data_IF_358777343514
#
_entry.id   IF_358777343514
#
_cell.length_a   1.000
_cell.length_b   1.000
_cell.length_c   1.000
_cell.angle_alpha   90.00
_cell.angle_beta   90.00
_cell.angle_gamma   90.00
#
_symmetry.space_group_name_H-M   'P 1'
#
loop_
_entity.id
_entity.type
_entity.pdbx_description
1 polymer ?
#
# COMPACT_ATOMS: atom_id res chain seq x y z
N UNK A 1 -23.39 20.29 -77.83
CA UNK A 1 -23.20 20.78 -76.95
C UNK A 1 -23.54 19.71 -75.81
N UNK A 2 -22.25 19.64 -74.57
CA UNK A 2 -22.02 18.82 -73.57
C UNK A 2 -21.55 19.22 -72.59
N UNK A 3 -23.04 19.55 -71.68
CA UNK A 3 -22.67 19.87 -70.57
C UNK A 3 -21.69 19.41 -69.73
N UNK A 4 -20.89 19.35 -68.90
CA UNK A 4 -19.90 18.49 -67.92
C UNK A 4 -20.69 19.46 -66.40
N UNK A 5 -21.11 18.40 -65.57
CA UNK A 5 -21.80 19.04 -64.62
C UNK A 5 -20.02 18.01 -63.61
N UNK A 6 -19.54 19.19 -63.15
CA UNK A 6 -18.24 19.08 -62.07
C UNK A 6 -18.86 18.91 -60.35
N UNK A 7 -19.11 17.90 -60.01
CA UNK A 7 -19.51 17.63 -58.57
C UNK A 7 -18.21 17.67 -57.60
N UNK A 8 -18.18 18.92 -56.92
CA UNK A 8 -16.81 19.10 -55.64
C UNK A 8 -17.68 17.95 -54.29
N UNK A 9 -17.08 16.90 -53.89
CA UNK A 9 -16.79 16.15 -52.85
C UNK A 9 -16.58 17.20 -51.66
N UNK A 10 -16.94 17.97 -50.93
CA UNK A 10 -16.48 18.68 -49.48
C UNK A 10 -16.37 17.32 -48.67
N UNK A 11 -14.60 16.87 -48.15
CA UNK A 11 -15.18 16.08 -47.19
C UNK A 11 -15.06 17.06 -45.75
N UNK A 12 -15.82 16.11 -45.33
CA UNK A 12 -15.62 17.04 -43.58
C UNK A 12 -14.78 16.38 -42.71
N UNK A 13 -13.74 16.66 -42.52
CA UNK A 13 -12.61 16.05 -41.53
C UNK A 13 -13.33 16.69 -40.17
N UNK A 14 -13.64 15.26 -39.41
CA UNK A 14 -14.10 15.11 -38.17
C UNK A 14 -13.07 15.36 -37.27
N UNK A 15 -12.56 16.45 -36.89
CA UNK A 15 -11.39 16.89 -35.86
C UNK A 15 -12.04 16.06 -34.58
N UNK A 16 -11.45 14.95 -34.24
CA UNK A 16 -11.23 14.49 -33.00
C UNK A 16 -10.29 15.32 -31.92
N UNK A 17 -11.18 16.44 -31.34
CA UNK A 17 -10.60 17.15 -30.33
C UNK A 17 -9.87 16.00 -28.85
N UNK A 18 -8.48 15.74 -29.47
CA UNK A 18 -7.68 15.05 -28.02
C UNK A 18 -7.84 16.28 -27.04
N UNK A 19 -8.90 15.66 -26.04
CA UNK A 19 -8.67 16.39 -24.75
C UNK A 19 -7.41 15.93 -23.77
N UNK A 20 -6.71 16.39 -23.84
CA UNK A 20 -5.09 16.92 -22.97
C UNK A 20 -5.77 16.13 -21.48
N UNK A 21 -4.94 15.19 -21.04
CA UNK A 21 -4.99 14.49 -19.81
C UNK A 21 -5.01 15.65 -19.35
N UNK A 22 -6.08 15.93 -17.92
CA UNK A 22 -5.91 16.56 -16.94
C UNK A 22 -4.65 16.19 -15.84
N UNK A 23 -3.86 17.10 -15.53
CA UNK A 23 -2.39 16.39 -14.41
C UNK A 23 -3.64 16.27 -13.15
N UNK A 24 -3.36 15.13 -12.37
CA UNK A 24 -3.94 14.23 -11.41
C UNK A 24 -3.89 15.27 -10.39
N UNK A 25 -4.96 15.68 -9.92
CA UNK A 25 -5.25 16.25 -8.43
C UNK A 25 -4.83 15.46 -7.25
N UNK A 26 -4.05 16.46 -5.91
CA UNK A 26 -3.87 15.41 -4.99
C UNK A 26 -4.51 16.39 -3.52
N UNK A 27 -5.20 15.95 -3.02
CA UNK A 27 -5.34 16.64 -1.46
C UNK A 27 -5.53 15.57 -0.45
N UNK A 28 -5.15 16.15 1.09
CA UNK A 28 -6.09 15.47 1.90
C UNK A 28 -7.23 14.86 2.00
N UNK A 29 -7.64 14.04 2.31
CA UNK A 29 -9.21 13.49 2.49
C UNK A 29 -9.82 13.60 4.03
N UNK A 30 -8.85 13.30 5.08
CA UNK A 30 -9.20 13.22 6.00
C UNK A 30 -7.69 13.22 6.99
N UNK A 31 -7.32 14.24 7.74
CA UNK A 31 -6.26 14.07 9.33
C UNK A 31 -6.95 13.07 9.91
N UNK A 32 -5.98 11.87 10.34
CA UNK A 32 -6.40 10.96 11.27
C UNK A 32 -5.81 11.21 12.89
N UNK A 33 -5.31 12.50 12.68
CA UNK A 33 -4.77 13.05 14.21
C UNK A 33 -4.50 14.61 14.23
N UNK A 34 -5.70 15.06 13.92
CA UNK A 34 -5.81 16.44 14.07
C UNK A 34 -5.09 17.39 15.26
N UNK A 35 -5.38 16.64 16.19
CA UNK A 35 -5.08 17.85 18.01
C UNK A 35 -2.90 17.00 18.48
N UNK A 36 -2.90 16.49 17.58
CA UNK A 36 -1.12 15.90 17.51
C UNK A 36 -0.04 15.91 17.34
N UNK A 37 0.71 16.89 17.91
CA UNK A 37 2.30 17.00 17.19
C UNK A 37 2.84 15.71 18.08
N UNK A 38 2.54 14.71 18.62
CA UNK A 38 3.10 14.12 19.41
C UNK A 38 2.85 12.25 18.92
N UNK A 39 2.19 12.67 17.38
CA UNK A 39 1.95 10.93 16.52
C UNK A 39 1.10 9.80 17.47
N UNK A 40 -0.11 10.30 17.49
CA UNK A 40 -0.63 9.51 19.04
C UNK A 40 -1.78 8.39 18.13
N UNK A 41 -1.60 8.67 17.05
CA UNK A 41 -2.27 7.76 15.60
C UNK A 41 -0.88 7.66 14.63
N UNK A 42 -0.85 6.35 13.87
CA UNK A 42 0.49 6.18 12.97
C UNK A 42 -0.42 4.68 11.87
N UNK A 43 -0.47 5.35 10.68
CA UNK A 43 -1.50 4.39 9.88
C UNK A 43 -0.31 4.14 8.73
N UNK A 44 0.18 2.72 8.28
CA UNK A 44 1.10 2.43 7.53
C UNK A 44 0.36 1.90 6.27
N UNK A 45 -0.87 1.14 6.49
CA UNK A 45 -1.62 0.86 5.07
C UNK A 45 -3.26 0.71 5.15
N UNK A 46 -3.51 1.03 3.82
CA UNK A 46 -4.94 1.70 3.65
C UNK A 46 -5.41 0.21 3.02
N UNK A 47 -7.17 -0.13 2.95
CA UNK A 47 -7.31 -1.18 1.94
C UNK A 47 -9.24 -0.50 2.06
N UNK A 48 -9.64 -1.38 1.18
CA UNK A 48 -11.40 -0.85 0.91
C UNK A 48 -12.10 -1.62 0.84
N UNK A 49 -13.25 -1.50 1.29
CA UNK A 49 -14.38 -2.73 1.61
C UNK A 49 -14.90 -2.83 -0.25
N UNK A 50 -16.32 -3.37 -0.54
CA UNK A 50 -16.83 -3.58 -1.59
C UNK A 50 -17.81 -2.30 -1.87
N UNK A 51 -18.32 -1.81 -0.84
CA UNK A 51 -18.73 -0.87 -0.64
C UNK A 51 -17.97 0.66 -1.24
N UNK A 52 -16.73 0.48 -1.27
CA UNK A 52 -15.79 1.51 -1.13
C UNK A 52 -15.34 2.45 0.60
N UNK A 53 -15.94 2.08 1.08
CA UNK A 53 -15.17 2.39 2.57
C UNK A 53 -13.40 2.11 2.86
N UNK A 54 -13.18 3.40 2.96
CA UNK A 54 -11.44 2.88 3.59
C UNK A 54 -11.09 2.34 4.69
N UNK A 55 -10.30 1.56 5.06
CA UNK A 55 -10.05 0.92 6.33
C UNK A 55 -8.51 0.98 6.48
N UNK A 56 -8.25 1.88 7.86
CA UNK A 56 -6.81 1.89 8.33
C UNK A 56 -6.42 1.34 9.86
N UNK A 57 -5.26 0.96 10.08
CA UNK A 57 -5.15 0.50 10.93
C UNK A 57 -4.40 1.21 11.84
N UNK A 58 -4.04 1.89 12.68
CA UNK A 58 -3.89 2.65 14.12
C UNK A 58 -2.46 1.44 14.40
N UNK A 59 -1.42 1.71 14.26
CA UNK A 59 -0.29 1.14 14.66
C UNK A 59 0.36 1.50 16.06
N UNK A 60 -0.23 2.48 16.87
CA UNK A 60 -0.22 2.78 18.35
C UNK A 60 -0.86 2.25 19.30
N UNK A 61 -2.55 2.38 18.61
CA UNK A 61 -3.26 1.93 19.05
C UNK A 61 -4.16 0.93 19.52
N UNK A 62 -3.77 0.00 18.00
CA UNK A 62 -4.27 -1.36 17.54
C UNK A 62 -5.65 -1.10 17.00
N UNK A 63 -5.88 0.01 16.92
CA UNK A 63 -7.54 0.30 16.48
C UNK A 63 -7.46 0.20 14.85
N UNK A 64 -9.16 -0.49 14.42
CA UNK A 64 -8.80 -0.46 12.93
C UNK A 64 -9.87 0.45 13.00
N UNK A 65 -9.92 1.56 11.90
CA UNK A 65 -10.56 2.79 11.72
C UNK A 65 -11.13 2.39 10.05
N UNK A 66 -12.33 2.87 10.17
CA UNK A 66 -13.32 2.90 8.59
C UNK A 66 -13.44 4.22 8.54
N UNK A 67 -13.03 4.56 7.46
CA UNK A 67 -13.54 5.83 6.87
C UNK A 67 -14.08 6.00 5.41
N UNK A 68 -15.05 6.66 5.06
CA UNK A 68 -16.30 7.11 4.15
C UNK A 68 -15.62 8.13 3.22
N UNK A 69 -15.18 7.94 2.21
CA UNK A 69 -14.73 8.75 1.43
C UNK A 69 -15.79 10.40 0.77
N UNK A 70 -17.10 9.66 1.45
CA UNK A 70 -17.96 11.25 0.88
C UNK A 70 -18.34 11.52 2.21
N UNK A 71 -18.14 11.63 3.17
CA UNK A 71 -17.97 11.91 4.87
C UNK A 71 -17.09 11.26 5.30
N UNK A 72 -15.69 12.10 5.15
CA UNK A 72 -14.52 11.36 5.64
C UNK A 72 -14.63 11.54 7.44
N UNK A 73 -15.11 11.02 8.22
CA UNK A 73 -14.94 11.00 9.52
C UNK A 73 -14.43 9.61 10.03
N UNK A 74 -13.37 9.33 10.68
CA UNK A 74 -13.15 7.82 11.12
C UNK A 74 -13.67 7.77 12.53
N UNK A 75 -13.70 6.59 12.25
CA UNK A 75 -14.72 5.77 13.37
C UNK A 75 -14.18 4.28 13.51
N UNK A 76 -13.38 4.38 14.88
CA UNK A 76 -13.13 2.35 15.78
C UNK A 76 -14.01 1.61 15.08
N UNK A 77 -14.28 -0.03 14.47
CA UNK A 77 -14.76 -0.57 13.90
C UNK A 77 -14.50 -1.69 14.13
N UNK A 78 -13.33 -2.01 14.47
CA UNK A 78 -13.04 -2.84 15.51
C UNK A 78 -10.64 -2.71 16.13
N UNK A 79 -10.84 -4.37 16.74
CA UNK A 79 -9.52 -3.22 17.75
C UNK A 79 -8.45 -4.75 17.36
N UNK A 80 -7.06 -4.77 17.90
CA UNK A 80 -6.18 -5.99 18.00
C UNK A 80 -5.58 -5.60 19.50
N UNK A 81 -6.01 -6.31 20.34
CA UNK A 81 -5.42 -5.98 21.55
C UNK A 81 -3.60 -6.69 21.83
N UNK A 82 -3.48 -5.79 22.55
CA UNK A 82 -1.91 -6.16 22.88
C UNK A 82 -1.70 -7.26 24.31
N UNK A 83 -0.66 -7.89 23.38
CA UNK A 83 -0.47 -9.31 23.95
C UNK A 83 0.55 -9.62 25.06
N UNK A 84 0.71 -10.22 25.99
CA UNK A 84 1.74 -10.68 26.88
C UNK A 84 2.76 -11.77 26.33
N UNK A 85 3.91 -11.14 25.97
CA UNK A 85 4.96 -12.02 25.45
C UNK A 85 6.21 -11.83 26.24
N UNK A 86 6.27 -12.90 26.09
CA UNK A 86 7.64 -13.42 27.52
C UNK A 86 7.65 -12.08 28.66
N UNK A 87 6.72 -12.30 28.90
CA UNK A 87 6.64 -11.20 30.45
C UNK A 87 6.51 -9.44 29.89
N UNK A 88 6.15 -9.58 28.61
CA UNK A 88 6.70 -7.77 27.70
C UNK A 88 5.21 -7.55 27.20
N UNK A 89 4.35 -6.93 27.80
CA UNK A 89 3.20 -5.88 26.66
C UNK A 89 3.58 -5.60 25.74
N UNK A 90 3.51 -6.16 24.32
CA UNK A 90 3.40 -6.12 23.17
C UNK A 90 2.21 -5.83 22.20
N UNK A 91 2.21 -4.71 21.43
CA UNK A 91 1.65 -3.91 20.80
C UNK A 91 1.35 -5.17 19.41
N UNK A 92 0.44 -5.23 18.67
CA UNK A 92 0.21 -5.58 17.64
C UNK A 92 1.44 -5.07 16.33
N UNK A 93 1.41 -3.90 16.32
CA UNK A 93 2.03 -3.06 15.35
C UNK A 93 1.71 -3.35 13.74
N UNK A 94 -0.03 -3.01 13.63
CA UNK A 94 -0.46 -3.20 12.34
C UNK A 94 -0.06 -3.09 11.59
N UNK A 95 0.26 -3.67 10.31
CA UNK A 95 0.87 -3.05 9.08
C UNK A 95 -0.22 -3.75 7.61
N UNK A 96 0.26 -4.63 7.16
CA UNK A 96 -0.67 -5.02 5.54
C UNK A 96 -2.08 -5.22 6.24
N UNK A 97 -3.12 -4.61 5.40
CA UNK A 97 -4.32 -4.86 5.44
C UNK A 97 -4.88 -5.48 4.10
N UNK A 98 -5.98 -6.31 4.14
CA UNK A 98 -6.62 -6.74 2.99
C UNK A 98 -7.72 -7.69 3.54
N UNK A 99 -9.14 -7.29 2.66
CA UNK A 99 -10.67 -8.16 2.81
C UNK A 99 -10.17 -9.62 1.48
N UNK A 100 -10.99 -10.61 2.11
CA UNK A 100 -11.04 -11.69 1.37
C UNK A 100 -12.38 -11.36 0.14
N UNK A 101 -12.73 -12.37 -0.35
CA UNK A 101 -13.86 -12.37 -0.88
C UNK A 101 -15.40 -12.18 -0.15
N UNK A 102 -15.31 -12.81 1.09
CA UNK A 102 -16.72 -12.84 1.93
C UNK A 102 -16.51 -11.47 2.67
N UNK A 103 -15.30 -10.42 2.60
CA UNK A 103 -15.07 -9.21 3.60
C UNK A 103 -15.07 -9.51 4.60
N UNK A 104 -14.18 -10.79 5.18
CA UNK A 104 -13.27 -10.27 6.38
C UNK A 104 -12.04 -9.54 6.13
N UNK A 105 -11.64 -8.96 6.72
CA UNK A 105 -10.30 -8.11 7.25
C UNK A 105 -9.27 -9.01 7.76
N UNK A 106 -8.53 -8.68 6.96
CA UNK A 106 -7.15 -9.47 7.50
C UNK A 106 -5.86 -8.66 7.44
N UNK A 107 -5.09 -8.55 9.07
CA UNK A 107 -4.35 -7.72 9.50
C UNK A 107 -2.62 -8.17 9.63
N UNK A 108 -2.15 -7.79 8.98
CA UNK A 108 -0.49 -8.00 9.40
C UNK A 108 0.09 -7.44 10.53
N UNK A 109 0.18 -8.71 11.67
CA UNK A 109 0.81 -8.23 13.11
C UNK A 109 2.13 -8.57 13.29
N UNK A 110 2.80 -8.04 12.72
CA UNK A 110 4.72 -8.62 12.52
C UNK A 110 5.28 -8.84 14.20
N UNK A 111 5.53 -7.94 15.09
CA UNK A 111 5.69 -8.48 16.48
C UNK A 111 5.06 -9.96 16.96
N UNK A 112 3.65 -9.83 16.30
CA UNK A 112 3.05 -11.52 17.11
C UNK A 112 3.49 -12.20 15.85
N UNK A 113 4.29 -11.93 15.13
CA UNK A 113 4.41 -13.15 13.84
C UNK A 113 3.43 -13.90 13.38
N UNK A 114 2.55 -13.06 13.25
CA UNK A 114 0.75 -13.62 12.69
C UNK A 114 -0.06 -13.00 11.75
N UNK A 115 -0.58 -13.12 11.43
CA UNK A 115 -2.01 -12.30 10.29
C UNK A 115 -3.09 -12.45 11.62
N UNK A 116 -3.69 -11.66 11.92
CA UNK A 116 -4.87 -11.78 12.44
C UNK A 116 -6.08 -11.11 11.47
N UNK A 117 -7.13 -11.68 12.09
CA UNK A 117 -8.60 -11.78 10.75
C UNK A 117 -10.09 -10.79 12.15
N UNK A 118 -10.54 -10.52 11.49
CA UNK A 118 -12.09 -9.81 11.69
C UNK A 118 -12.62 -10.20 10.78
N UNK A 119 -14.10 -10.92 11.30
CA UNK A 119 -15.13 -11.59 10.42
C UNK A 119 -15.94 -9.50 9.86
N UNK A 120 -16.19 -9.73 8.83
CA UNK A 120 -17.02 -8.67 8.05
C UNK A 120 -18.10 -8.16 9.11
N UNK A 121 -18.71 -8.99 9.47
CA UNK A 121 -20.46 -8.93 10.55
C UNK A 121 -19.89 -8.85 11.84
N UNK A 122 -18.25 -8.16 12.13
CA UNK A 122 -17.66 -7.80 13.22
C UNK A 122 -17.55 -6.11 13.21
N UNK A 123 -16.95 -5.92 11.67
CA UNK A 123 -16.43 -4.75 11.41
C UNK A 123 -17.87 -3.54 11.76
N UNK A 124 -17.62 -3.29 13.18
CA UNK A 124 -18.91 -2.72 13.72
C UNK A 124 -18.78 -1.25 14.60
N UNK A 125 -19.28 0.02 14.16
CA UNK A 125 -18.62 0.96 15.09
C UNK A 125 -19.60 1.38 16.48
N UNK A 126 -20.47 0.21 16.61
CA UNK A 126 -21.52 0.48 17.32
C UNK A 126 -20.88 -0.29 18.40
N UNK A 127 -19.83 -1.44 18.26
CA UNK A 127 -19.56 -2.66 19.35
C UNK A 127 -18.31 -3.14 18.10
N UNK A 128 -17.32 -2.28 18.70
CA UNK A 128 -15.81 -2.59 17.65
C UNK A 128 -15.16 -4.26 17.94
N UNK A 129 -15.08 -5.10 16.91
CA UNK A 129 -14.99 -6.32 17.25
C UNK A 129 -13.31 -6.13 17.33
N UNK A 130 -13.15 -7.44 18.05
CA UNK A 130 -11.56 -7.97 18.67
C UNK A 130 -11.08 -8.80 17.38
N UNK A 131 -9.72 -8.40 16.77
CA UNK A 131 -9.06 -9.23 15.66
C UNK A 131 -8.79 -10.90 16.39
N UNK A 132 -8.71 -11.92 15.85
CA UNK A 132 -8.29 -12.99 16.16
C UNK A 132 -7.32 -13.61 15.29
N UNK A 133 -6.32 -14.21 16.00
CA UNK A 133 -5.05 -15.78 14.68
C UNK A 133 -6.03 -16.01 14.40
N UNK A 134 -5.25 -15.63 12.89
CA UNK A 134 -5.64 -16.43 11.59
C UNK A 134 -5.01 -17.33 11.00
N UNK A 135 -3.51 -17.14 11.10
CA UNK A 135 -1.78 -17.59 10.96
C UNK A 135 -1.19 -17.08 12.01
N UNK A 136 -0.35 -17.95 11.62
CA UNK A 136 0.95 -18.27 12.42
C UNK A 136 2.46 -17.87 11.50
N UNK A 137 3.61 -17.96 12.37
CA UNK A 137 4.61 -17.90 11.48
C UNK A 137 5.09 -16.60 10.35
N UNK A 138 4.61 -15.57 10.67
CA UNK A 138 4.97 -14.80 9.89
C UNK A 138 5.67 -13.51 10.04
N UNK A 139 6.69 -13.89 10.08
CA UNK A 139 8.04 -12.87 10.95
C UNK A 139 8.06 -11.83 10.30
N UNK A 140 8.03 -10.38 10.95
CA UNK A 140 8.43 -9.30 10.47
C UNK A 140 7.06 -9.31 9.33
N UNK A 141 6.23 -9.59 9.25
CA UNK A 141 4.90 -9.52 8.41
C UNK A 141 4.40 -8.25 8.29
N UNK A 142 4.45 -7.74 6.78
CA UNK A 142 4.42 -6.46 6.31
C UNK A 142 3.00 -6.44 5.43
N UNK A 143 3.28 -5.82 3.98
CA UNK A 143 2.47 -6.20 2.79
C UNK A 143 1.67 -7.38 2.39
N UNK A 144 0.79 -7.42 2.25
CA UNK A 144 -0.27 -8.72 2.00
C UNK A 144 -1.21 -8.53 0.91
N UNK A 145 -1.43 -9.99 -0.01
CA UNK A 145 -2.01 -9.65 -1.40
C UNK A 145 -2.77 -11.37 -1.17
N UNK A 146 -4.49 -11.07 -1.37
CA UNK A 146 -5.10 -12.50 -1.80
C UNK A 146 -4.58 -12.65 -3.53
N UNK A 147 -4.45 -14.36 -3.71
CA UNK A 147 -4.15 -14.31 -5.06
C UNK A 147 -5.75 -15.33 -5.26
N UNK A 148 -5.98 -15.53 -6.52
CA UNK A 148 -7.19 -15.92 -7.28
C UNK A 148 -7.52 -17.24 -6.56
N UNK A 149 -7.01 -18.00 -5.99
CA UNK A 149 -7.28 -18.99 -5.27
C UNK A 149 -7.84 -18.86 -3.71
N UNK A 150 -7.45 -17.59 -3.39
CA UNK A 150 -7.94 -17.33 -1.93
C UNK A 150 -6.93 -17.42 -0.92
N UNK A 151 -5.13 -17.80 -1.39
CA UNK A 151 -4.13 -17.90 -0.71
C UNK A 151 -4.21 -16.66 -0.59
N UNK A 152 -3.52 -16.01 1.04
CA UNK A 152 -2.62 -14.46 1.41
C UNK A 152 -1.47 -14.79 1.06
N UNK A 153 -0.51 -14.28 0.64
CA UNK A 153 0.54 -13.76 0.57
C UNK A 153 1.11 -12.66 1.39
N UNK A 154 2.08 -12.76 2.13
CA UNK A 154 2.33 -12.03 3.58
C UNK A 154 4.28 -11.76 2.97
N UNK A 155 4.01 -10.46 2.98
CA UNK A 155 5.77 -10.26 2.91
C UNK A 155 6.41 -10.04 4.18
N UNK A 156 7.38 -10.15 4.83
CA UNK A 156 8.37 -10.07 6.02
C UNK A 156 8.92 -9.44 5.73
N UNK A 157 9.20 -8.10 5.23
CA UNK A 157 10.07 -7.01 5.30
C UNK A 157 11.54 -7.50 5.05
N UNK A 158 11.88 -7.60 6.08
CA UNK A 158 13.97 -7.19 5.84
C UNK A 158 14.21 -8.77 5.70
N UNK A 159 13.73 -9.68 6.29
CA UNK A 159 13.92 -11.19 5.80
C UNK A 159 14.17 -11.14 5.00
N UNK A 160 13.14 -10.83 3.43
CA UNK A 160 12.70 -11.23 2.20
C UNK A 160 12.44 -12.03 1.82
N UNK A 161 11.65 -12.64 2.45
CA UNK A 161 10.91 -13.82 2.47
C UNK A 161 9.20 -13.26 2.39
N UNK A 162 9.06 -14.06 1.21
CA UNK A 162 7.53 -13.95 0.94
C UNK A 162 7.12 -15.16 1.50
N UNK A 163 5.76 -15.11 2.32
CA UNK A 163 4.84 -16.08 3.39
C UNK A 163 3.96 -16.28 2.39
N UNK A 164 3.14 -17.80 2.10
CA UNK A 164 1.75 -18.42 1.79
C UNK A 164 1.18 -18.91 2.80
N UNK A 165 -0.41 -18.74 2.97
CA UNK A 165 -1.25 -19.15 3.67
C UNK A 165 -1.90 -19.76 3.36
N UNK A 166 -2.65 -20.54 3.68
CA UNK A 166 -4.09 -20.94 2.67
C UNK A 166 -5.40 -20.59 3.25
N UNK A 167 -5.98 -20.42 2.16
CA UNK A 167 -7.22 -19.55 2.74
C UNK A 167 -7.80 -20.18 4.02
N UNK A 168 -7.55 -21.10 4.26
CA UNK A 168 -8.29 -21.83 5.71
C UNK A 168 -7.19 -21.26 6.39
N UNK A 169 -6.47 -20.91 6.57
CA UNK A 169 -5.43 -20.14 7.71
C UNK A 169 -4.36 -21.38 7.81
N UNK A 170 -3.80 -21.12 9.48
CA UNK A 170 -2.98 -22.09 9.58
C UNK A 170 -1.41 -21.43 9.66
N UNK A 171 -0.46 -22.39 9.74
CA UNK A 171 1.17 -21.82 9.48
C UNK A 171 1.42 -21.66 8.10
N UNK A 172 2.32 -20.19 8.42
CA UNK A 172 2.07 -19.90 7.25
C UNK A 172 3.80 -20.35 6.36
N UNK A 173 3.83 -20.59 5.31
CA UNK A 173 4.95 -21.53 4.27
C UNK A 173 5.40 -20.83 3.88
N UNK A 174 7.19 -20.28 3.26
CA UNK A 174 7.92 -19.58 2.85
C UNK A 174 8.02 -20.06 1.36
N UNK A 175 7.38 -18.79 0.18
CA UNK A 175 6.78 -19.13 -1.11
C UNK A 175 7.94 -18.44 -2.23
N UNK A 176 8.54 -17.32 -1.38
CA UNK A 176 8.80 -16.34 -2.35
C UNK A 176 10.78 -16.36 -1.47
N UNK A 177 11.72 -15.90 -1.70
CA UNK A 177 12.95 -15.36 -1.25
C UNK A 177 13.47 -14.17 -2.34
N UNK A 178 13.31 -12.93 -1.58
CA UNK A 178 14.00 -11.88 -2.57
C UNK A 178 15.18 -11.82 -1.75
N UNK A 179 16.74 -11.54 -2.64
CA UNK A 179 17.86 -11.38 -2.07
C UNK A 179 17.63 -10.37 -0.56
N UNK A 180 17.97 -10.54 0.57
CA UNK A 180 18.49 -9.56 1.65
C UNK A 180 19.83 -8.81 1.03
N UNK A 181 19.02 -7.41 1.96
CA UNK A 181 19.83 -6.42 1.31
C UNK A 181 20.74 -5.85 3.19
N UNK A 182 21.83 -5.05 3.08
CA UNK A 182 22.56 -5.03 4.43
C UNK A 182 23.14 -3.85 3.68
N UNK A 183 22.85 -2.51 4.76
CA UNK A 183 23.51 -1.41 4.84
C UNK A 183 24.70 -1.11 5.77
N UNK A 184 25.84 -0.96 5.56
CA UNK A 184 26.57 -0.44 6.59
C UNK A 184 26.60 1.35 7.29
N UNK A 185 26.39 1.31 8.03
CA UNK A 185 26.01 2.58 8.99
C UNK A 185 27.09 3.35 8.98
N UNK A 186 27.50 4.94 9.41
CA UNK A 186 28.49 5.44 9.36
C UNK A 186 29.12 5.51 10.74
N UNK A 187 28.75 4.52 11.63
CA UNK A 187 29.60 3.71 12.73
C UNK A 187 30.02 2.11 12.45
N UNK A 188 29.98 1.88 11.27
CA UNK A 188 30.64 0.53 10.97
C UNK A 188 29.73 -0.60 11.06
N UNK A 189 28.17 -0.43 11.71
CA UNK A 189 27.79 -1.38 12.31
C UNK A 189 26.74 -1.77 10.49
N UNK A 190 26.58 -2.89 10.57
CA UNK A 190 25.50 -3.32 9.14
C UNK A 190 24.02 -3.11 9.82
N UNK A 191 23.23 -3.00 9.46
CA UNK A 191 21.28 -2.85 9.62
C UNK A 191 21.04 -3.50 8.23
N UNK A 192 20.20 -5.04 8.53
CA UNK A 192 19.32 -5.31 7.37
C UNK A 192 18.45 -4.45 7.04
N UNK A 193 18.04 -3.79 5.85
CA UNK A 193 16.93 -3.02 5.42
C UNK A 193 15.44 -4.12 4.42
N UNK A 194 14.60 -3.17 4.85
CA UNK A 194 13.42 -4.00 3.88
C UNK A 194 13.74 -4.44 2.22
N UNK A 195 13.52 -5.28 1.96
CA UNK A 195 13.43 -5.79 0.60
C UNK A 195 12.04 -6.61 0.38
N UNK A 196 11.75 -6.81 0.85
CA UNK A 196 9.80 -7.19 0.88
C UNK A 196 8.80 -6.80 1.43
N UNK A 197 8.16 -5.46 0.62
CA UNK A 197 7.30 -4.73 1.01
C UNK A 197 6.30 -5.09 0.80
N UNK A 198 5.53 -3.67 -0.32
CA UNK A 198 4.45 -4.27 -0.63
C UNK A 198 4.13 -5.20 -1.59
N UNK A 199 2.70 -5.66 -2.00
CA UNK A 199 2.44 -7.40 -2.38
C UNK A 199 1.59 -6.56 -3.45
N UNK A 200 1.38 -7.25 -4.71
CA UNK A 200 0.22 -6.95 -5.75
C UNK A 200 0.38 -8.21 -6.67
N UNK A 201 -1.08 -8.80 -6.99
CA UNK A 201 -1.18 -9.49 -8.21
C UNK A 201 -1.85 -9.22 -9.69
N UNK A 202 -1.32 -9.21 -10.32
CA UNK A 202 -1.26 -8.81 -11.68
C UNK A 202 -2.28 -9.72 -12.32
N UNK A 203 -3.34 -9.03 -13.30
CA UNK A 203 -4.29 -9.91 -13.98
C UNK A 203 -3.59 -11.15 -14.58
N UNK A 204 -2.62 -11.32 -14.46
CA UNK A 204 -1.88 -13.19 -14.91
C UNK A 204 -1.94 -14.04 -14.05
N UNK A 205 -2.04 -13.39 -13.02
CA UNK A 205 -1.76 -13.97 -11.50
C UNK A 205 0.05 -13.70 -10.86
N UNK A 206 0.96 -12.85 -11.65
CA UNK A 206 1.55 -12.97 -11.56
C UNK A 206 2.19 -11.59 -10.09
N UNK A 207 3.31 -12.18 -8.83
CA UNK A 207 3.27 -11.80 -8.13
C UNK A 207 4.18 -10.08 -7.75
N UNK A 208 3.96 -9.42 -8.09
CA UNK A 208 4.77 -8.29 -7.65
C UNK A 208 4.92 -7.95 -6.36
N UNK A 209 6.56 -7.24 -6.13
CA UNK A 209 6.88 -7.31 -4.72
C UNK A 209 8.00 -5.87 -5.06
N UNK A 210 7.25 -4.78 -4.10
CA UNK A 210 8.09 -3.66 -3.68
C UNK A 210 9.68 -3.97 -3.19
N UNK A 211 10.53 -3.53 -3.36
CA UNK A 211 12.17 -3.65 -2.59
C UNK A 211 12.20 -2.21 -2.23
N UNK A 212 11.40 -2.07 -0.96
CA UNK A 212 12.35 -0.25 -0.30
C UNK A 212 13.73 0.14 -0.50
N UNK A 213 14.62 -1.09 0.01
CA UNK A 213 15.94 -0.75 0.13
C UNK A 213 16.82 -0.63 -1.22
N UNK A 214 16.13 -1.21 -2.44
CA UNK A 214 17.17 -1.10 -3.59
C UNK A 214 16.06 0.50 -4.43
N UNK A 215 14.63 0.16 -3.75
CA UNK A 215 13.72 1.44 -5.14
C UNK A 215 13.72 0.94 -6.26
N UNK A 216 13.20 -0.21 -6.16
CA UNK A 216 12.85 -1.08 -7.06
C UNK A 216 11.55 -2.55 -6.94
N UNK A 217 11.61 -3.14 -8.07
CA UNK A 217 10.05 -3.72 -8.18
C UNK A 217 10.73 -5.36 -8.68
N UNK A 218 10.22 -6.43 -7.86
CA UNK A 218 10.13 -7.43 -8.32
C UNK A 218 9.26 -8.66 -9.22
N UNK A 219 8.88 -9.01 -9.95
CA UNK A 219 8.23 -10.18 -10.24
C UNK A 219 8.71 -11.54 -10.22
N UNK A 220 7.40 -12.13 -9.89
CA UNK A 220 7.69 -13.62 -9.24
C UNK A 220 6.37 -14.28 -10.18
N UNK A 221 6.91 -15.46 -10.48
CA UNK A 221 5.93 -16.22 -11.39
C UNK A 221 5.57 -17.32 -9.91
N UNK A 222 4.01 -17.29 -9.63
CA UNK A 222 3.45 -18.46 -8.69
C UNK A 222 3.22 -19.65 -9.42
N UNK A 223 3.88 -20.68 -9.33
CA UNK A 223 3.03 -22.43 -9.34
C UNK A 223 2.33 -22.67 -8.89
N UNK A 224 1.42 -24.15 -9.43
CA UNK A 224 0.09 -24.52 -9.31
C UNK A 224 0.45 -24.81 -7.53
N UNK A 225 1.74 -25.66 -6.96
CA UNK A 225 1.61 -25.64 -5.57
C UNK A 225 2.08 -24.42 -4.85
N UNK A 226 1.39 -23.37 -5.37
CA UNK A 226 2.06 -22.50 -4.78
C UNK A 226 3.22 -21.60 -4.13
N UNK A 227 4.23 -22.15 -4.59
CA UNK A 227 5.72 -21.89 -4.83
C UNK A 227 6.64 -20.55 -5.65
N UNK A 228 7.24 -19.62 -5.51
CA UNK A 228 7.23 -19.16 -6.32
C UNK A 228 8.67 -19.30 -7.12
N UNK A 229 8.61 -18.80 -8.21
CA UNK A 229 10.17 -18.98 -9.44
C UNK A 229 11.16 -18.25 -8.79
N UNK A 230 11.85 -18.36 -9.18
CA UNK A 230 13.19 -17.21 -8.95
C UNK A 230 12.47 -15.54 -9.31
N UNK A 231 12.53 -14.87 -7.92
CA UNK A 231 12.49 -13.58 -8.64
C UNK A 231 13.24 -12.84 -9.75
N UNK A 232 12.03 -12.14 -10.93
CA UNK A 232 12.84 -11.43 -11.87
C UNK A 232 12.84 -9.84 -11.59
N UNK A 233 14.26 -8.90 -11.94
CA UNK A 233 13.70 -7.44 -11.58
C UNK A 233 12.75 -6.22 -12.82
N UNK A 234 11.70 -6.16 -12.37
CA UNK A 234 10.95 -5.64 -13.20
C UNK A 234 11.65 -4.16 -13.87
N UNK A 235 12.12 -3.57 -12.56
CA UNK A 235 12.89 -2.00 -12.65
C UNK A 235 13.65 -1.97 -11.35
N UNK A 236 14.17 -0.81 -11.59
CA UNK A 236 15.01 -0.25 -10.41
C UNK A 236 14.83 1.14 -10.82
N UNK A 237 14.66 2.05 -10.57
CA UNK A 237 14.87 3.55 -10.48
C UNK A 237 14.69 4.63 -9.28
N UNK A 238 14.99 5.75 -9.85
CA UNK A 238 14.93 6.46 -8.23
C UNK A 238 13.87 6.97 -7.98
N UNK A 239 12.89 7.23 -8.87
CA UNK A 239 11.31 7.55 -8.22
C UNK A 239 10.70 6.68 -7.38
N UNK A 240 11.40 5.30 -7.37
CA UNK A 240 10.90 4.50 -6.28
C UNK A 240 11.65 4.29 -5.24
N UNK A 241 12.60 5.12 -5.18
CA UNK A 241 13.65 5.37 -3.60
C UNK A 241 11.84 5.26 -2.09
N UNK A 242 12.09 4.22 -1.44
CA UNK A 242 11.44 4.34 -1.01
C UNK A 242 10.18 3.63 -1.10
N UNK A 243 10.31 2.56 -2.22
CA UNK A 243 9.22 1.58 -2.73
C UNK A 243 8.44 1.00 -1.46
N UNK A 244 7.24 1.30 -1.55
CA UNK A 244 6.87 0.44 -0.34
C UNK A 244 4.79 0.32 -0.93
N UNK A 245 3.66 0.55 -0.69
CA UNK A 245 2.69 -0.35 -0.61
C UNK A 245 2.48 -0.17 -1.99
N UNK A 246 2.15 -0.68 -2.95
CA UNK A 246 1.58 -0.80 -4.46
C UNK A 246 0.14 -1.53 -4.74
N UNK A 247 -0.35 -0.93 -5.76
CA UNK A 247 -1.93 -1.00 -5.86
C UNK A 247 -2.35 -1.38 -7.82
N UNK A 248 -2.63 -2.45 -8.35
CA UNK A 248 -2.90 -2.22 -9.61
C UNK A 248 -3.82 -1.08 -10.37
N UNK A 249 -4.03 -0.14 -10.97
CA UNK A 249 -5.00 0.69 -11.89
C UNK A 249 -5.58 -0.17 -12.48
N UNK A 250 -6.97 0.25 -13.31
CA UNK A 250 -7.74 -0.34 -14.01
C UNK A 250 -7.12 -0.32 -15.35
N UNK A 251 -5.54 -0.13 -15.78
CA UNK A 251 -5.18 -0.17 -17.04
C UNK A 251 -4.09 -1.23 -17.14
N UNK A 252 -3.46 -1.98 -15.68
CA UNK A 252 -2.67 -2.63 -15.57
C UNK A 252 -1.32 -2.52 -15.36
N UNK A 253 -1.19 -0.98 -15.17
CA UNK A 253 -0.37 0.05 -14.35
C UNK A 253 -0.24 -0.19 -12.91
N UNK A 254 1.11 -0.59 -12.46
CA UNK A 254 1.47 -1.12 -10.57
C UNK A 254 1.56 0.77 -10.08
N UNK A 255 0.47 0.96 -9.51
CA UNK A 255 0.76 2.61 -8.67
C UNK A 255 2.04 2.00 -7.71
N UNK A 256 2.93 2.81 -7.04
CA UNK A 256 3.81 2.45 -5.89
C UNK A 256 4.15 3.89 -5.15
N UNK A 257 4.01 3.30 -3.71
CA UNK A 257 3.94 4.79 -2.78
C UNK A 257 5.62 4.68 -2.30
N UNK A 258 6.47 5.67 -2.88
CA UNK A 258 7.73 6.07 -2.72
C UNK A 258 7.91 6.56 -1.75
N UNK A 259 7.79 6.41 -0.87
CA UNK A 259 7.64 7.17 0.73
C UNK A 259 8.97 8.18 1.00
N UNK A 260 10.15 7.82 1.24
CA UNK A 260 11.76 8.19 0.84
C UNK A 260 11.34 9.69 0.20
N UNK A 261 10.58 10.27 -1.06
CA UNK A 261 10.72 10.95 -1.76
C UNK A 261 9.08 11.53 -1.88
N UNK A 262 8.33 11.44 -1.00
CA UNK A 262 7.25 12.03 -1.01
C UNK A 262 6.29 11.81 -2.60
N UNK A 263 6.53 10.83 -2.81
CA UNK A 263 5.73 10.61 -4.26
C UNK A 263 4.88 9.55 -4.41
N UNK A 264 3.80 9.27 -5.38
CA UNK A 264 2.69 8.35 -5.89
C UNK A 264 3.57 8.36 -7.22
N UNK A 265 4.27 7.01 -7.89
CA UNK A 265 4.30 6.70 -9.49
C UNK A 265 3.90 5.62 -9.47
N UNK A 266 3.83 5.94 -11.27
CA UNK A 266 3.10 4.56 -11.93
C UNK A 266 4.41 3.71 -12.82
N UNK A 267 4.03 2.18 -12.79
CA UNK A 267 5.19 1.73 -13.76
C UNK A 267 4.34 0.62 -14.39
N UNK A 268 4.42 0.49 -15.67
CA UNK A 268 3.51 0.06 -16.97
C UNK A 268 4.50 -1.73 -16.49
N UNK A 269 3.32 -2.44 -17.31
CA UNK A 269 4.09 -3.57 -17.09
C UNK A 269 5.65 -3.85 -18.04
N UNK A 270 5.75 -3.21 -18.80
CA UNK A 270 7.02 -3.08 -19.77
C UNK A 270 8.28 -2.28 -18.20
N UNK A 271 7.89 -2.05 -17.01
CA UNK A 271 8.88 -1.26 -16.36
C UNK A 271 9.10 0.08 -16.78
N UNK A 272 8.18 1.16 -17.68
CA UNK A 272 8.63 2.80 -17.55
C UNK A 272 7.72 2.99 -16.42
N UNK A 273 8.92 4.03 -15.89
CA UNK A 273 8.60 4.70 -14.48
C UNK A 273 7.39 5.85 -14.73
N UNK A 274 6.81 6.22 -14.11
CA UNK A 274 6.10 7.81 -14.13
C UNK A 274 5.81 8.29 -12.86
N UNK A 275 5.95 9.70 -13.20
CA UNK A 275 5.49 10.21 -11.56
C UNK A 275 4.05 10.89 -11.74
N UNK A 276 3.16 10.21 -10.61
CA UNK A 276 1.71 11.03 -10.67
C UNK A 276 1.61 11.98 -9.75
N UNK A 277 2.27 11.69 -8.65
CA UNK A 277 2.23 12.93 -7.93
C UNK A 277 3.18 13.13 -6.61
N UNK A 278 3.89 14.30 -6.66
CA UNK A 278 4.92 14.67 -5.80
C UNK A 278 5.15 15.61 -5.30
N UNK A 279 5.32 16.00 -4.04
CA UNK A 279 5.53 17.39 -3.27
C UNK A 279 6.38 17.49 -2.17
N UNK A 280 7.08 18.25 -1.86
CA UNK A 280 8.24 18.74 -0.81
C UNK A 280 7.68 18.66 0.34
N UNK A 281 8.17 18.78 1.64
CA UNK A 281 7.88 18.83 2.66
C UNK A 281 6.25 19.51 3.33
N UNK A 282 5.28 20.31 2.89
CA UNK A 282 4.23 20.54 3.49
C UNK A 282 3.10 20.37 2.39
N UNK A 283 3.30 18.98 1.58
CA UNK A 283 2.35 18.75 0.61
C UNK A 283 1.33 17.55 1.04
N UNK A 284 0.34 17.15 0.28
CA UNK A 284 -0.34 16.07 0.94
C UNK A 284 0.28 15.03 0.73
N UNK A 285 1.38 14.55 0.59
CA UNK A 285 2.25 13.27 0.21
C UNK A 285 3.32 13.59 1.69
N UNK A 286 2.73 12.74 2.74
CA UNK A 286 4.07 12.79 4.02
C UNK A 286 4.45 11.19 4.55
N UNK A 287 5.53 10.97 3.30
CA UNK A 287 5.73 9.59 3.96
C UNK A 287 4.61 8.57 3.22
N UNK A 288 4.06 8.71 1.90
CA UNK A 288 3.08 7.92 1.27
C UNK A 288 3.42 6.85 1.62
N UNK A 289 2.30 5.46 2.31
CA UNK A 289 3.08 3.86 2.84
C UNK A 289 1.94 2.78 1.87
N UNK A 290 1.40 3.76 1.88
CA UNK A 290 -0.09 2.51 0.59
C UNK A 290 -1.04 2.96 0.15
N UNK A 291 -1.49 2.23 -1.31
CA UNK A 291 -2.31 2.90 -2.50
C UNK A 291 -3.65 1.57 -2.20
N UNK A 292 -4.87 2.43 -2.02
CA UNK A 292 -5.96 1.67 -2.92
C UNK A 292 -6.43 2.34 -3.76
N UNK A 293 -7.30 1.63 -4.73
CA UNK A 293 -8.28 2.46 -5.59
C UNK A 293 -9.92 1.63 -5.27
N UNK A 294 -10.46 3.00 -5.10
CA UNK A 294 -11.77 2.96 -5.25
C UNK A 294 -12.28 4.21 -6.35
N UNK A 295 -13.10 3.21 -7.47
CA UNK A 295 -13.43 3.86 -8.99
C UNK A 295 -12.19 4.23 -9.49
N UNK A 296 -12.34 5.39 -9.82
CA UNK A 296 -11.25 6.15 -10.48
C UNK A 296 -10.20 6.69 -9.62
N UNK A 297 -10.20 7.05 -8.52
CA UNK A 297 -9.74 7.34 -7.22
C UNK A 297 -8.55 6.76 -6.56
N UNK A 298 -7.42 7.31 -6.69
CA UNK A 298 -5.98 6.69 -5.57
C UNK A 298 -5.98 7.20 -4.39
N UNK A 299 -6.76 6.47 -2.68
CA UNK A 299 -6.20 6.79 -1.29
C UNK A 299 -5.09 6.98 -1.63
N UNK A 300 -4.15 7.12 -0.43
CA UNK A 300 -3.02 6.67 -0.02
C UNK A 300 -2.74 6.80 1.35
N UNK A 301 -2.00 6.03 2.02
CA UNK A 301 -2.55 6.19 3.30
C UNK A 301 -0.96 6.94 3.77
N UNK A 302 -0.75 8.24 4.15
CA UNK A 302 0.45 8.64 4.74
C UNK A 302 0.94 8.41 6.25
N UNK A 303 2.04 7.72 6.74
CA UNK A 303 2.74 7.46 7.69
C UNK A 303 3.22 8.21 8.36
N UNK A 304 3.64 9.59 8.20
CA UNK A 304 4.43 10.89 8.36
C UNK A 304 5.32 10.27 8.96
N UNK A 305 6.53 9.80 8.81
CA UNK A 305 7.84 9.51 9.54
C UNK A 305 8.78 10.47 9.71
N UNK A 306 8.88 11.54 10.13
CA UNK A 306 9.61 12.72 10.80
C UNK A 306 11.11 12.09 10.24
N UNK A 307 11.32 12.45 8.79
CA UNK A 307 12.60 12.02 7.88
C UNK A 307 12.68 13.31 6.97
N UNK A 308 14.03 13.40 6.73
CA UNK A 308 14.64 14.62 5.46
C UNK A 308 14.01 16.24 5.40
N UNK A 309 13.16 16.23 4.39
CA UNK A 309 12.46 17.74 4.43
C UNK A 309 11.00 17.59 5.29
N UNK A 310 10.28 16.72 5.58
CA UNK A 310 9.38 16.53 6.54
C UNK A 310 10.32 17.06 8.14
N UNK A 311 11.13 17.32 8.51
CA UNK A 311 11.31 17.61 9.69
C UNK A 311 11.82 18.69 9.36
N UNK A 312 11.37 19.57 10.53
CA UNK A 312 11.62 21.12 11.53
C UNK A 312 12.86 21.44 11.48
N UNK A 313 13.15 22.72 12.31
CA UNK A 313 14.60 23.09 12.10
C UNK A 313 15.15 22.24 13.26
N UNK A 314 14.47 21.73 14.24
CA UNK A 314 14.88 21.10 15.27
C UNK A 314 15.44 19.57 14.82
N UNK A 315 15.12 18.98 13.37
CA UNK A 315 15.33 17.78 13.18
C UNK A 315 15.10 16.55 13.79
N UNK A 316 13.62 16.67 14.47
CA UNK A 316 13.06 16.08 15.67
C UNK A 316 11.59 15.66 15.22
N UNK A 317 11.02 16.68 14.92
CA UNK A 317 9.55 17.26 14.84
C UNK A 317 9.30 16.80 13.24
N UNK A 318 8.10 16.36 12.77
CA UNK A 318 7.04 17.28 11.78
C UNK A 318 6.67 17.94 11.57
N UNK A 319 7.30 18.87 10.18
CA UNK A 319 7.28 19.75 9.62
C UNK A 319 5.66 20.48 9.56
N UNK A 320 4.64 19.81 9.20
CA UNK A 320 3.59 20.59 8.75
C UNK A 320 2.27 20.21 9.74
N UNK A 321 2.19 19.28 10.48
CA UNK A 321 1.64 18.91 11.31
C UNK A 321 -0.18 18.20 10.84
N UNK A 322 -0.21 17.82 9.81
CA UNK A 322 -1.12 16.69 9.28
C UNK A 322 -0.86 15.50 9.77
N UNK A 323 0.03 14.99 10.25
CA UNK A 323 0.21 13.33 10.73
C UNK A 323 -0.41 12.43 9.98
N UNK A 324 -0.79 11.24 10.74
CA UNK A 324 -1.22 9.92 9.86
C UNK A 324 -2.49 11.08 9.57
N UNK A 325 -2.69 10.70 7.83
CA UNK A 325 -3.83 11.07 7.28
C UNK A 325 -3.46 10.29 6.26
N UNK A 326 -5.20 10.17 5.31
CA UNK A 326 -5.35 9.60 3.99
C UNK A 326 -5.40 11.54 3.22
N UNK A 327 -4.45 10.68 1.87
CA UNK A 327 -4.89 11.62 0.85
C UNK A 327 -5.27 11.30 -0.27
N UNK A 328 -6.07 11.86 -1.13
CA UNK A 328 -7.05 11.22 -2.34
C UNK A 328 -6.35 11.84 -3.26
N UNK A 329 -6.11 10.98 -4.78
CA UNK A 329 -5.24 11.36 -6.13
C UNK A 329 -6.73 11.59 -6.81
N UNK A 330 -6.82 12.16 -7.62
CA UNK A 330 -8.28 12.40 -8.85
C UNK A 330 -7.36 12.71 -9.60
N UNK A 331 -7.90 11.61 -10.89
CA UNK A 331 -7.40 11.77 -12.35
C UNK A 331 -7.98 12.69 -12.94
#
# INVERSE_FOLDING_TARGET
>A
MKFLLTGAVALLLAGCASVAPKNPTISILVDLDPASVDRTTIVESITADRNGMLYVADRVNGNILRVDPKAPVPVVVARIEPRDIQGRRVNADPSGLAFDAQGDLFIAAGPFAEVVRVRAAELNPAKPGLAQTWATGTAGANGMAFDRQGNLFVSGGASGVVFRIAGSGGAAQPAVQIEKFVRTLPDGKTQQQIVANGLAFDAQGVLHVADTARGALWKVAIGADGKGGTPALLVQNALLEGADGVAFDRTGRLWVASNEINAVVAVTPAGAVQSIARNSSAGPLEFPSAIVFVGDRAYVSNFDVPRRDNLDASGTTSRDGVGASIAVITP
#
